data_IF_540128060230
#
_entry.id   IF_540128060230
#
_cell.length_a   1.000
_cell.length_b   1.000
_cell.length_c   1.000
_cell.angle_alpha   90.00
_cell.angle_beta   90.00
_cell.angle_gamma   90.00
#
_symmetry.space_group_name_H-M   'P 1'
#
loop_
_entity.id
_entity.type
_entity.pdbx_description
1 polymer ?
#
# COMPACT_ATOMS: atom_id res chain seq x y z
N UNK A 1 -0.50 -8.96 38.04
CA UNK A 1 -0.07 -9.16 36.37
C UNK A 1 -0.09 -10.82 36.34
N UNK A 2 0.57 -11.09 36.71
CA UNK A 2 0.39 -12.54 36.54
C UNK A 2 -0.83 -13.60 36.21
N UNK A 3 -2.04 -13.18 37.23
CA UNK A 3 -2.96 -13.80 36.72
C UNK A 3 -3.87 -13.66 35.87
N UNK A 4 -3.46 -12.21 35.09
CA UNK A 4 -4.52 -11.70 33.83
C UNK A 4 -4.12 -12.21 32.78
N UNK A 5 -2.60 -12.64 32.86
CA UNK A 5 -1.55 -13.48 31.67
C UNK A 5 -2.24 -14.94 31.41
N UNK A 6 -2.54 -15.42 32.87
CA UNK A 6 -2.62 -16.82 32.68
C UNK A 6 -4.58 -16.73 32.13
N UNK A 7 -5.33 -15.83 32.46
CA UNK A 7 -6.40 -16.02 31.75
C UNK A 7 -6.56 -15.89 30.48
N UNK A 8 -5.77 -14.40 29.90
CA UNK A 8 -5.71 -14.38 28.43
C UNK A 8 -4.99 -15.55 27.83
N UNK A 9 -4.05 -15.83 28.00
CA UNK A 9 -3.63 -17.37 27.65
C UNK A 9 -4.67 -18.13 27.64
N UNK A 10 -5.25 -18.55 28.44
CA UNK A 10 -6.37 -19.52 28.38
C UNK A 10 -7.53 -19.50 27.65
N UNK A 11 -7.91 -18.25 27.71
CA UNK A 11 -8.95 -17.53 26.75
C UNK A 11 -8.65 -17.72 24.94
N UNK A 12 -6.86 -17.48 24.60
CA UNK A 12 -6.60 -17.83 23.74
C UNK A 12 -6.51 -19.26 23.38
N UNK A 13 -6.33 -20.08 23.86
CA UNK A 13 -6.55 -21.16 23.86
C UNK A 13 -7.45 -22.32 24.06
N UNK A 14 -8.54 -21.69 24.42
CA UNK A 14 -9.80 -21.73 24.52
C UNK A 14 -10.83 -21.69 22.68
N UNK A 15 -9.89 -20.36 22.66
CA UNK A 15 -10.64 -19.70 21.12
C UNK A 15 -10.10 -20.83 20.35
N UNK A 16 -9.03 -20.98 19.60
CA UNK A 16 -8.46 -22.03 18.89
C UNK A 16 -9.37 -23.19 19.29
N UNK A 17 -9.26 -24.19 20.12
CA UNK A 17 -10.41 -25.12 20.45
C UNK A 17 -11.93 -24.70 19.68
N UNK A 18 -12.29 -23.89 20.14
CA UNK A 18 -13.57 -23.47 19.51
C UNK A 18 -13.43 -23.61 17.92
N UNK A 19 -12.21 -22.37 17.38
CA UNK A 19 -12.31 -22.33 16.22
C UNK A 19 -11.98 -23.84 15.39
N UNK A 20 -11.49 -24.70 15.61
CA UNK A 20 -11.32 -26.15 15.01
C UNK A 20 -12.33 -26.78 15.32
N UNK A 21 -12.85 -26.77 16.27
CA UNK A 21 -14.35 -27.15 16.91
C UNK A 21 -15.52 -27.10 15.29
N UNK A 22 -15.71 -25.67 15.69
CA UNK A 22 -16.61 -25.10 14.60
C UNK A 22 -16.60 -25.77 13.62
N UNK A 23 -15.09 -25.29 12.80
CA UNK A 23 -14.75 -26.32 11.45
C UNK A 23 -15.37 -27.91 11.12
N UNK A 24 -14.86 -28.30 12.45
CA UNK A 24 -15.01 -29.65 11.82
C UNK A 24 -16.92 -30.38 11.77
N UNK A 25 -17.50 -29.87 13.00
CA UNK A 25 -19.04 -29.32 12.69
C UNK A 25 -19.32 -28.89 11.47
N UNK A 26 -19.02 -27.86 11.04
CA UNK A 26 -19.24 -27.47 9.53
C UNK A 26 -19.39 -28.12 8.59
N UNK A 27 -17.55 -28.89 8.12
CA UNK A 27 -17.21 -29.87 7.75
C UNK A 27 -18.32 -30.91 7.78
N UNK A 28 -18.56 -31.75 8.57
CA UNK A 28 -19.50 -32.84 8.72
C UNK A 28 -21.11 -33.17 7.80
N UNK A 29 -21.60 -31.26 8.14
CA UNK A 29 -22.74 -30.90 7.01
C UNK A 29 -22.34 -30.86 5.82
N UNK A 30 -21.33 -30.40 5.41
CA UNK A 30 -21.18 -30.71 3.94
C UNK A 30 -21.10 -32.24 3.54
N UNK A 31 -20.28 -32.90 4.42
CA UNK A 31 -20.71 -34.29 4.16
C UNK A 31 -21.98 -34.71 3.92
N UNK A 32 -22.32 -34.49 5.47
CA UNK A 32 -23.97 -34.94 4.83
C UNK A 32 -25.05 -34.74 3.81
N UNK A 33 -24.99 -33.26 3.56
CA UNK A 33 -24.93 -32.55 2.37
C UNK A 33 -25.27 -33.61 0.80
N UNK A 34 -23.98 -34.04 0.80
CA UNK A 34 -23.32 -35.07 -0.04
C UNK A 34 -23.72 -36.18 -0.53
N UNK A 35 -24.25 -36.90 0.74
CA UNK A 35 -24.77 -38.01 1.12
C UNK A 35 -26.45 -38.57 0.85
N UNK A 36 -26.77 -37.10 1.34
CA UNK A 36 -28.47 -36.95 0.97
C UNK A 36 -28.68 -36.66 -0.56
N UNK A 37 -27.99 -35.79 -0.71
CA UNK A 37 -27.79 -35.35 -2.40
C UNK A 37 -28.46 -36.18 -3.27
N UNK A 38 -29.32 -36.32 -3.99
CA UNK A 38 -29.79 -37.20 -5.05
C UNK A 38 -28.77 -37.74 -5.97
N UNK A 39 -28.02 -38.54 -6.15
CA UNK A 39 -27.50 -39.00 -7.45
C UNK A 39 -27.68 -39.11 -8.75
N UNK A 40 -27.79 -37.76 -9.39
CA UNK A 40 -28.33 -37.18 -10.77
C UNK A 40 -27.99 -37.92 -11.87
N UNK A 41 -27.87 -39.41 -12.71
CA UNK A 41 -27.19 -39.96 -13.83
C UNK A 41 -27.95 -38.48 -15.24
N UNK A 42 -26.80 -37.75 -15.12
CA UNK A 42 -27.53 -36.99 -16.61
C UNK A 42 -26.92 -37.82 -17.76
N UNK A 43 -27.89 -38.57 -18.65
CA UNK A 43 -27.85 -38.81 -19.69
C UNK A 43 -27.24 -38.34 -20.82
N UNK A 44 -26.63 -37.87 -21.45
CA UNK A 44 -25.75 -36.82 -22.57
C UNK A 44 -26.19 -37.83 -23.97
N UNK A 45 -27.73 -37.58 -24.17
CA UNK A 45 -28.82 -37.56 -25.23
C UNK A 45 -28.26 -36.12 -25.82
N UNK A 46 -28.00 -36.87 -26.84
CA UNK A 46 -27.92 -35.60 -28.16
C UNK A 46 -29.08 -34.23 -27.79
N UNK A 47 -28.90 -33.08 -26.96
CA UNK A 47 -29.89 -31.71 -27.68
C UNK A 47 -30.73 -31.43 -26.21
N UNK A 48 -30.47 -32.12 -25.01
CA UNK A 48 -30.81 -31.44 -24.15
C UNK A 48 -30.36 -30.88 -23.14
N UNK A 49 -30.37 -29.97 -23.17
CA UNK A 49 -29.44 -28.94 -21.70
C UNK A 49 -30.73 -28.99 -20.81
N UNK A 50 -30.14 -29.91 -19.84
CA UNK A 50 -30.78 -29.62 -18.78
C UNK A 50 -30.02 -29.10 -17.64
N UNK A 51 -30.39 -27.79 -17.38
CA UNK A 51 -29.70 -27.32 -16.33
C UNK A 51 -30.66 -27.57 -15.05
N UNK A 52 -30.27 -28.97 -14.69
CA UNK A 52 -31.42 -29.09 -13.40
C UNK A 52 -30.94 -29.30 -11.88
N UNK A 53 -29.06 -28.89 -11.81
CA UNK A 53 -28.74 -28.50 -10.69
C UNK A 53 -27.26 -28.26 -11.18
N UNK A 54 -26.78 -27.41 -10.61
CA UNK A 54 -24.93 -27.19 -10.58
C UNK A 54 -24.59 -27.83 -9.22
N UNK A 55 -23.95 -29.11 -10.28
CA UNK A 55 -22.97 -29.81 -9.07
C UNK A 55 -21.82 -28.74 -8.31
N UNK A 56 -21.84 -27.45 -8.77
CA UNK A 56 -20.12 -26.90 -8.50
C UNK A 56 -20.14 -25.98 -7.09
N UNK A 57 -21.29 -26.31 -6.44
CA UNK A 57 -21.91 -25.26 -4.78
C UNK A 57 -21.05 -25.82 -3.92
N UNK A 58 -20.94 -27.07 -3.78
CA UNK A 58 -19.93 -28.20 -2.44
C UNK A 58 -18.72 -28.27 -2.83
N UNK A 59 -18.16 -27.67 -3.94
CA UNK A 59 -16.60 -28.48 -3.80
C UNK A 59 -15.89 -27.53 -3.25
N UNK A 60 -15.96 -26.39 -2.85
CA UNK A 60 -15.38 -25.23 -2.40
C UNK A 60 -16.00 -24.09 -1.31
N UNK A 61 -15.93 -24.94 -0.10
CA UNK A 61 -16.38 -24.04 1.03
C UNK A 61 -15.08 -22.94 1.53
N UNK A 62 -14.97 -21.37 1.13
CA UNK A 62 -13.99 -20.99 1.63
C UNK A 62 -13.51 -21.20 3.25
N UNK A 63 -14.49 -21.58 3.68
CA UNK A 63 -14.70 -21.56 5.27
C UNK A 63 -13.75 -23.14 5.96
N UNK A 64 -14.28 -23.66 5.13
CA UNK A 64 -13.49 -25.12 5.36
C UNK A 64 -12.15 -24.87 4.71
N UNK A 65 -12.09 -24.62 3.66
CA UNK A 65 -10.88 -24.53 2.56
C UNK A 65 -9.66 -23.47 3.58
N UNK A 66 -9.64 -23.02 4.83
CA UNK A 66 -8.37 -22.24 5.10
C UNK A 66 -7.19 -23.30 5.78
N UNK A 67 -5.98 -22.25 5.49
CA UNK A 67 -4.74 -22.66 5.41
C UNK A 67 -3.99 -21.77 6.52
N UNK A 68 -3.21 -22.64 7.41
CA UNK A 68 -2.33 -21.85 8.22
C UNK A 68 -1.00 -21.66 7.51
N UNK A 69 -1.16 -19.90 6.72
CA UNK A 69 0.34 -19.61 6.74
C UNK A 69 1.34 -19.46 7.49
N UNK A 70 2.10 -19.84 7.30
CA UNK A 70 3.73 -19.62 8.50
C UNK A 70 4.07 -18.01 8.34
N UNK A 71 3.67 -17.57 9.87
CA UNK A 71 4.16 -16.04 9.90
C UNK A 71 5.43 -16.22 9.73
N UNK A 72 6.00 -15.14 8.41
CA UNK A 72 7.34 -15.37 9.19
C UNK A 72 7.93 -13.93 9.73
N UNK A 73 8.19 -13.49 10.50
CA UNK A 73 8.76 -11.81 10.94
C UNK A 73 9.33 -11.22 10.21
N UNK A 74 9.41 -10.34 9.41
CA UNK A 74 10.07 -9.64 8.54
C UNK A 74 10.88 -8.57 9.84
N UNK A 75 12.51 -8.71 9.93
CA UNK A 75 13.23 -7.87 10.68
C UNK A 75 13.39 -6.46 9.81
N UNK A 76 12.72 -5.23 10.31
CA UNK A 76 12.37 -3.94 9.70
C UNK A 76 14.21 -3.30 10.17
N UNK A 77 14.64 -3.41 9.19
CA UNK A 77 16.11 -2.68 9.49
C UNK A 77 15.75 -1.32 9.54
N UNK A 78 15.80 -0.06 10.36
CA UNK A 78 16.06 0.90 10.06
C UNK A 78 16.92 1.99 9.44
N UNK A 79 16.53 2.38 8.15
CA UNK A 79 17.65 2.94 7.48
C UNK A 79 17.71 4.60 7.86
N UNK A 80 18.99 4.95 7.78
CA UNK A 80 19.66 6.05 8.63
C UNK A 80 19.90 7.12 7.26
N UNK A 81 19.61 8.35 7.01
CA UNK A 81 20.07 9.17 6.07
C UNK A 81 21.14 10.33 6.82
N UNK A 82 22.33 10.34 6.50
CA UNK A 82 23.25 11.27 6.69
C UNK A 82 23.34 12.53 5.52
N UNK A 83 22.70 13.44 6.76
CA UNK A 83 22.59 14.68 6.02
C UNK A 83 23.96 15.88 5.90
N UNK A 84 24.45 15.64 4.83
CA UNK A 84 25.87 16.48 4.51
C UNK A 84 25.04 18.14 3.99
N UNK A 85 26.09 18.97 5.80
CA UNK A 85 25.73 20.28 5.52
C UNK A 85 26.96 21.19 4.70
N UNK A 86 26.70 21.25 3.47
CA UNK A 86 27.77 22.19 2.73
C UNK A 86 27.29 23.71 3.15
N UNK A 87 28.66 24.33 3.86
CA UNK A 87 28.59 25.62 4.39
C UNK A 87 29.11 26.60 2.91
N UNK A 88 28.03 27.07 2.36
CA UNK A 88 28.16 28.37 1.08
C UNK A 88 28.44 29.50 1.60
N UNK A 89 29.96 29.65 1.41
CA UNK A 89 30.54 31.02 1.95
C UNK A 89 29.95 32.08 1.07
N UNK A 90 29.36 33.65 2.15
CA UNK A 90 28.40 34.24 1.95
C UNK A 90 29.62 35.28 1.47
N UNK A 91 29.73 35.53 -0.10
CA UNK A 91 30.07 36.63 -1.19
C UNK A 91 29.56 38.03 -1.49
N UNK A 92 29.77 38.64 -0.24
CA UNK A 92 29.51 39.80 -0.74
C UNK A 92 30.64 41.04 -1.70
N UNK A 93 30.04 41.47 -3.15
CA UNK A 93 30.78 42.02 -4.12
C UNK A 93 30.04 43.17 -3.76
N UNK A 94 31.03 44.46 -3.52
CA UNK A 94 30.88 46.12 -3.26
C UNK A 94 31.30 46.62 -4.87
N UNK A 95 30.54 46.62 -5.58
CA UNK A 95 31.19 47.68 -7.02
C UNK A 95 31.22 49.38 -6.15
N UNK A 96 32.74 49.56 -6.11
CA UNK A 96 33.05 51.12 -6.03
C UNK A 96 32.51 51.66 -7.31
N UNK A 97 31.01 52.45 -7.38
CA UNK A 97 30.37 53.35 -8.51
C UNK A 97 31.17 54.42 -8.21
N UNK A 98 32.19 54.70 -9.38
CA UNK A 98 32.73 56.32 -9.23
C UNK A 98 31.27 56.80 -10.37
N UNK A 99 30.49 57.53 -9.62
CA UNK A 99 29.69 58.70 -10.43
C UNK A 99 30.58 59.93 -10.97
N UNK A 100 30.78 60.16 -12.26
CA UNK A 100 31.52 61.06 -12.72
C UNK A 100 29.96 62.28 -12.66
N UNK A 101 29.88 63.27 -11.96
CA UNK A 101 29.04 63.86 -11.64
C UNK A 101 29.23 64.82 -13.09
N UNK A 102 28.39 65.55 -14.15
CA UNK A 102 28.47 66.43 -14.73
C UNK A 102 28.34 67.86 -13.79
N UNK A 103 29.62 68.85 -14.18
CA UNK A 103 29.61 69.79 -13.37
C UNK A 103 29.74 71.41 -14.72
N UNK A 104 28.42 71.76 -14.71
CA UNK A 104 28.46 72.93 -15.11
C UNK A 104 28.10 72.96 -16.78
N UNK A 105 27.17 74.05 -17.22
CA UNK A 105 26.55 74.40 -18.73
C UNK A 105 27.55 74.27 -19.74
N UNK A 106 27.76 73.10 -20.53
CA UNK A 106 27.96 72.81 -22.04
C UNK A 106 27.37 74.09 -22.72
N UNK A 107 28.15 75.48 -23.19
CA UNK A 107 28.42 76.62 -23.91
C UNK A 107 28.60 76.02 -24.97
N UNK A 108 28.06 75.32 -25.50
CA UNK A 108 28.18 75.13 -27.22
C UNK A 108 28.28 76.08 -27.83
N UNK A 109 29.37 76.58 -28.18
CA UNK A 109 29.06 78.22 -29.44
C UNK A 109 28.70 77.97 -30.12
N UNK A 110 27.53 78.80 -29.93
CA UNK A 110 26.59 78.79 -31.38
C UNK A 110 26.72 79.67 -32.39
N UNK A 111 28.45 79.55 -32.52
CA UNK A 111 28.93 80.50 -33.91
C UNK A 111 28.21 80.08 -35.42
N UNK A 112 28.09 80.35 -36.07
CA UNK A 112 28.40 80.03 -37.44
C UNK A 112 29.44 79.92 -37.91
N UNK A 113 29.46 78.94 -38.55
CA UNK A 113 31.14 78.50 -39.25
C UNK A 113 31.99 79.48 -39.75
N UNK A 114 32.96 79.47 -39.93
CA UNK A 114 33.89 80.40 -40.75
C UNK A 114 33.87 79.91 -42.01
N UNK A 115 33.85 80.41 -43.17
CA UNK A 115 34.27 79.79 -44.71
C UNK A 115 36.19 80.15 -44.04
N UNK A 116 36.66 79.01 -44.67
CA UNK A 116 38.11 79.16 -44.89
C UNK A 116 37.77 78.64 -46.06
#
# INVERSE_FOLDING_TARGET
MKKKIIFINFSVSLMVLFAMLFQTVHSYEHIFRQITEKHCDHSNSLNKYQITHSHSVDANCSICHFAFSTFIPTDFYPYSFTKVIHATPLAFIYAKVNSTFFKGSLFALRAPPSLV
#
